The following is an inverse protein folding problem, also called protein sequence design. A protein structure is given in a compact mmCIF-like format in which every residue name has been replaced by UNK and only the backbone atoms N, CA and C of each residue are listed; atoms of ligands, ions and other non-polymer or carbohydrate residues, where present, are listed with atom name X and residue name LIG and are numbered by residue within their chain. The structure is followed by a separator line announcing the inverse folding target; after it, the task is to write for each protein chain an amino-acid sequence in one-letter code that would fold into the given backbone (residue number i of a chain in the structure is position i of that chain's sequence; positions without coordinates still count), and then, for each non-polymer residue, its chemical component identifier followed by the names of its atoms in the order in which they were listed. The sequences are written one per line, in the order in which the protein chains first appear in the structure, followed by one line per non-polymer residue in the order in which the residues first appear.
data_IF_839499640354
#
_entry.id   IF_839499640354
#
_cell.length_a   1.000
_cell.length_b   1.000
_cell.length_c   1.000
_cell.angle_alpha   90.00
_cell.angle_beta   90.00
_cell.angle_gamma   90.00
#
_symmetry.space_group_name_H-M   'P 1'
#
loop_
_entity.id
_entity.type
_entity.pdbx_description
1 polymer ?
#
# COMPACT_ATOMS: atom_id res chain seq x y z
N UNK A 1 17.61 -9.03 14.21
CA UNK A 1 15.99 -8.99 13.23
C UNK A 1 15.71 -7.28 12.93
N UNK A 2 16.52 -7.06 11.56
CA UNK A 2 15.63 -5.46 11.09
C UNK A 2 14.66 -5.51 10.33
N UNK A 3 14.69 -6.77 9.88
CA UNK A 3 12.77 -6.81 9.53
C UNK A 3 11.34 -6.96 9.56
N UNK A 4 11.76 -6.54 11.48
CA UNK A 4 10.70 -5.70 11.82
C UNK A 4 9.87 -4.22 11.27
N UNK A 5 11.27 -3.62 10.86
CA UNK A 5 10.56 -2.58 10.27
C UNK A 5 9.87 -2.20 9.10
N UNK A 6 9.59 -3.57 7.92
CA UNK A 6 9.59 -3.56 7.09
C UNK A 6 7.99 -3.89 7.43
N UNK A 7 7.79 -5.10 8.48
CA UNK A 7 6.31 -5.19 9.02
C UNK A 7 5.73 -4.29 9.73
N UNK A 8 5.96 -3.51 10.22
CA UNK A 8 5.48 -1.90 10.67
C UNK A 8 5.42 -1.45 9.47
N UNK A 9 5.50 -1.00 8.20
CA UNK A 9 5.30 -0.68 7.27
C UNK A 9 4.06 -1.20 6.53
N UNK A 10 4.26 -2.75 6.29
CA UNK A 10 3.44 -3.35 5.96
C UNK A 10 2.08 -3.27 6.53
N UNK A 11 2.17 -3.54 8.22
CA UNK A 11 0.65 -3.17 8.57
C UNK A 11 -0.14 -2.01 8.68
N UNK A 12 1.32 -0.71 8.53
CA UNK A 12 0.77 0.39 8.04
C UNK A 12 -0.14 0.60 6.75
N UNK A 13 0.43 -0.52 5.89
CA UNK A 13 -0.21 -0.51 4.39
C UNK A 13 -1.45 -0.61 4.46
N UNK A 14 -1.77 -1.95 5.06
CA UNK A 14 -2.82 -2.37 5.04
C UNK A 14 -4.14 -1.99 6.08
N UNK A 15 -3.50 -0.88 6.69
CA UNK A 15 -4.85 -0.06 7.70
C UNK A 15 -4.78 1.04 6.71
N UNK A 16 -4.31 1.33 6.07
CA UNK A 16 -4.44 2.69 5.41
C UNK A 16 -5.58 1.93 3.94
N UNK A 17 -5.13 0.85 3.35
CA UNK A 17 -5.67 0.02 2.52
C UNK A 17 -7.33 -0.06 2.87
N UNK A 18 -7.20 -0.67 3.97
CA UNK A 18 -8.50 -1.01 4.68
C UNK A 18 -9.38 0.31 4.89
N UNK A 19 -9.08 1.53 5.12
CA UNK A 19 -8.74 2.84 5.24
C UNK A 19 -10.04 3.83 3.85
N UNK A 20 -9.33 3.08 2.91
CA UNK A 20 -9.43 3.55 1.56
C UNK A 20 -10.51 2.68 0.89
N UNK A 21 -10.86 1.43 1.10
CA UNK A 21 -11.82 0.98 1.19
C UNK A 21 -13.32 0.91 1.81
N UNK A 22 -12.71 1.08 2.76
CA UNK A 22 -13.99 1.34 3.95
C UNK A 22 -14.51 2.91 3.24
N UNK A 23 -13.73 3.82 2.91
CA UNK A 23 -14.27 5.28 2.20
C UNK A 23 -14.98 5.24 1.22
N UNK A 24 -14.54 4.30 0.48
CA UNK A 24 -15.35 4.15 -0.99
C UNK A 24 -16.30 3.49 -0.71
N UNK A 25 -16.53 2.17 -0.02
CA UNK A 25 -17.86 1.41 0.40
C UNK A 25 -18.56 2.69 1.16
N UNK A 26 -18.64 3.78 1.77
CA UNK A 26 -19.11 4.88 2.47
C UNK A 26 -19.01 6.37 1.63
N UNK A 27 -19.30 6.22 0.30
CA UNK A 27 -19.19 7.11 -0.81
C UNK A 27 -18.08 7.95 -0.10
N UNK A 28 -17.39 8.14 0.78
CA UNK A 28 -16.45 9.46 0.47
C UNK A 28 -15.20 9.48 0.00
N UNK A 29 -15.71 9.83 -1.40
CA UNK A 29 -14.91 10.15 -2.22
C UNK A 29 -13.58 10.77 -2.18
N UNK A 30 -13.63 11.86 -1.28
CA UNK A 30 -12.55 13.03 -0.55
C UNK A 30 -11.12 11.87 0.67
N UNK A 31 -12.11 11.22 1.34
CA UNK A 31 -11.51 10.06 2.49
C UNK A 31 -10.43 9.07 1.65
N UNK A 32 -11.29 8.35 0.36
CA UNK A 32 -10.90 7.27 -0.55
C UNK A 32 -9.56 8.39 -0.98
N UNK A 33 -9.61 9.72 -1.73
CA UNK A 33 -8.48 9.80 -2.60
C UNK A 33 -6.93 10.31 -1.56
N UNK A 34 -7.22 11.01 -0.49
CA UNK A 34 -6.31 10.96 0.44
C UNK A 34 -6.10 10.12 0.28
N UNK A 35 -6.40 9.03 1.14
CA UNK A 35 -6.04 7.40 1.65
C UNK A 35 -5.13 6.69 0.05
N UNK A 36 -5.56 6.76 -0.58
CA UNK A 36 -4.48 6.69 -1.75
C UNK A 36 -3.74 7.45 -2.43
N UNK A 37 -3.81 8.41 -2.00
CA UNK A 37 -2.30 9.21 -2.32
C UNK A 37 -1.10 9.49 -1.24
N UNK A 38 -1.97 8.83 0.29
CA UNK A 38 -0.77 8.79 1.18
C UNK A 38 -0.28 7.44 1.11
N UNK A 39 -1.05 6.42 0.23
CA UNK A 39 -0.55 4.69 0.04
C UNK A 39 0.51 5.32 -0.99
N UNK A 40 0.62 5.75 -2.42
CA UNK A 40 1.04 5.83 -3.30
C UNK A 40 2.30 6.76 -3.41
N UNK A 41 1.97 7.98 -2.11
CA UNK A 41 2.94 8.95 -2.21
C UNK A 41 3.90 8.60 -1.35
N UNK A 42 3.80 8.01 -0.28
CA UNK A 42 4.38 7.85 0.79
C UNK A 42 5.36 6.37 1.55
N UNK A 43 3.90 5.84 1.66
CA UNK A 43 3.71 4.39 2.21
C UNK A 43 4.67 3.20 1.58
N UNK A 44 3.97 3.25 0.37
CA UNK A 44 4.47 2.04 -0.72
C UNK A 44 6.01 2.37 -1.26
N UNK A 45 6.38 3.66 -1.70
CA UNK A 45 8.18 4.71 -2.07
C UNK A 45 8.62 3.81 -0.74
N UNK A 46 8.32 4.00 0.95
CA UNK A 46 8.98 4.30 1.37
C UNK A 46 9.04 2.08 1.99
N UNK A 47 8.54 1.68 1.56
CA UNK A 47 8.35 0.12 2.22
C UNK A 47 9.41 -0.49 0.87
N UNK A 48 9.19 0.08 -0.31
CA UNK A 48 10.12 -0.03 -1.51
C UNK A 48 11.21 0.04 -1.21
N UNK A 49 12.11 1.20 -0.83
CA UNK A 49 13.06 1.55 0.04
C UNK A 49 13.73 0.49 0.74
N UNK A 50 13.13 0.73 1.99
CA UNK A 50 13.50 -0.41 3.43
C UNK A 50 13.70 -1.51 2.27
N UNK A 51 12.97 -2.17 1.84
CA UNK A 51 12.62 -3.89 0.62
C UNK A 51 14.17 -3.35 -0.06
N UNK A 52 14.86 -3.29 -0.58
CA UNK A 52 15.75 -2.74 -0.89
C UNK A 52 16.87 -2.84 -0.10
N UNK A 53 17.02 -1.94 0.74
CA UNK A 53 18.31 -1.56 1.95
C UNK A 53 18.21 -2.26 2.84
N UNK A 54 17.51 -3.02 3.53
CA UNK A 54 17.72 -4.17 4.52
C UNK A 54 16.94 -5.68 4.08
N UNK A 55 16.62 -5.41 2.86
CA UNK A 55 16.19 -7.02 2.36
C UNK A 55 16.76 -7.56 1.89
N UNK A 56 18.43 -7.13 1.37
CA UNK A 56 19.51 -8.68 1.16
C UNK A 56 19.58 -9.04 2.22
N UNK A 57 19.68 -8.69 3.68
CA UNK A 57 20.41 -9.28 4.67
C UNK A 57 19.47 -10.03 5.39
N UNK A 58 17.89 -10.41 4.39
CA UNK A 58 17.04 -11.38 4.75
C UNK A 58 16.40 -11.46 3.72
N UNK A 59 16.76 -12.63 2.73
CA UNK A 59 16.30 -12.95 0.99
C UNK A 59 14.70 -13.42 1.40
N UNK A 60 14.25 -14.48 2.37
CA UNK A 60 13.26 -14.19 2.17
C UNK A 60 12.12 -13.55 2.50
N UNK A 61 12.54 -12.68 3.55
CA UNK A 61 11.55 -11.40 3.95
C UNK A 61 11.48 -10.60 2.38
N UNK A 62 12.49 -10.59 2.32
CA UNK A 62 12.62 -9.52 1.11
C UNK A 62 11.69 -9.79 -0.52
N UNK A 63 11.64 -11.36 -0.72
CA UNK A 63 10.56 -11.79 -1.77
C UNK A 63 9.25 -11.52 -0.67
N UNK A 64 8.59 -11.76 0.22
CA UNK A 64 7.73 -11.90 0.84
C UNK A 64 6.90 -10.19 1.04
N UNK A 65 7.96 -9.18 0.71
CA UNK A 65 7.32 -7.67 0.52
C UNK A 65 7.44 -7.24 -0.45
N UNK A 66 7.85 -8.09 -1.71
CA UNK A 66 8.02 -7.67 -2.79
C UNK A 66 6.56 -8.01 -3.46
N UNK A 67 6.22 -9.42 -3.42
CA UNK A 67 4.74 -10.03 -4.03
C UNK A 67 3.86 -9.01 -2.76
N UNK A 68 3.69 -8.33 -1.55
CA UNK A 68 3.18 -7.94 -0.76
C UNK A 68 2.57 -6.13 -1.37
N UNK A 69 3.94 -5.59 -1.78
CA UNK A 69 3.92 -4.46 -2.72
C UNK A 69 3.29 -4.65 -3.68
N UNK A 70 3.48 -5.69 -4.45
CA UNK A 70 2.81 -5.71 -6.23
C UNK A 70 1.22 -6.07 -6.27
N UNK A 71 0.55 -6.92 -4.88
CA UNK A 71 -0.95 -6.91 -4.57
C UNK A 71 -1.39 -5.81 -3.89
N UNK A 72 -0.45 -5.02 -3.27
CA UNK A 72 -0.81 -3.86 -2.81
C UNK A 72 -1.50 -2.43 -4.22
N UNK A 73 -0.39 -2.37 -4.73
CA UNK A 73 -0.35 -1.08 -5.93
C UNK A 73 -1.81 -2.07 -6.69
N UNK A 74 -1.92 -3.48 -7.60
CA UNK A 74 -2.78 -4.01 -7.65
C UNK A 74 -4.60 -3.23 -7.43
N UNK A 75 -4.36 -3.75 -6.09
CA UNK A 75 -5.98 -3.14 -5.22
C UNK A 75 -5.87 -1.82 -5.39
N UNK A 76 -4.89 -1.23 -5.78
CA UNK A 76 -5.20 -0.04 -5.62
C UNK A 76 -5.53 0.53 -7.16
N UNK A 77 -4.76 -0.06 -8.27
CA UNK A 77 -5.43 0.64 -9.51
C UNK A 77 -7.03 0.04 -9.19
N UNK A 78 -7.46 -0.92 -8.79
CA UNK A 78 -8.71 -1.43 -8.89
C UNK A 78 -9.57 -0.08 -8.11
N UNK A 79 -9.21 0.65 -7.06
CA UNK A 79 -9.56 1.54 -6.17
C UNK A 79 -9.57 2.50 -6.96
N UNK A 80 -8.52 3.39 -6.96
CA UNK A 80 -8.92 4.52 -8.51
C UNK A 80 -9.50 4.19 -9.70
N UNK A 81 -10.17 2.92 -10.11
CA UNK A 81 -10.78 2.26 -10.96
C UNK A 81 -12.37 2.72 -11.19
N UNK A 82 -12.40 2.11 -9.92
CA UNK A 82 -13.80 2.23 -9.28
C UNK A 82 -14.20 4.00 -9.01
N UNK A 83 -13.42 4.54 -7.72
CA UNK A 83 -13.04 6.44 -7.93
C UNK A 83 -13.76 6.97 -9.39
N UNK A 84 -13.04 6.25 -10.21
CA UNK A 84 -12.56 7.62 -11.63
C UNK A 84 -13.48 6.96 -12.40
N UNK A 85 -13.65 5.79 -12.62
CA UNK A 85 -14.45 5.21 -13.78
C UNK A 85 -15.67 5.98 -13.85
N UNK A 86 -16.36 6.28 -13.31
CA UNK A 86 -17.62 7.05 -13.44
C UNK A 86 -17.45 8.12 -14.42
N UNK A 87 -16.42 8.67 -14.91
CA UNK A 87 -16.05 10.16 -15.42
C UNK A 87 -15.72 9.86 -16.81
N UNK A 88 -16.25 8.94 -17.26
CA UNK A 88 -16.17 8.46 -19.04
C UNK A 88 -18.02 8.10 -19.18
#
# INVERSE_FOLDING_TARGET
IVTFIQFIEEEAIQSAALGVFLAIRGKSYRGASLGITLLRGTLIPHLKELNTGVGWMAPYSEGCFADFLLATETNLDIYEDILFGHKK
#
